data_IF_668222296390
#
_entry.id   IF_668222296390
#
_cell.length_a   1.000
_cell.length_b   1.000
_cell.length_c   1.000
_cell.angle_alpha   90.00
_cell.angle_beta   90.00
_cell.angle_gamma   90.00
#
_symmetry.space_group_name_H-M   'P 1'
#
loop_
_entity.id
_entity.type
_entity.pdbx_description
1 polymer ?
#
# COMPACT_ATOMS: atom_id res chain seq x y z
N UNK A 1 13.48 -14.11 10.30
CA UNK A 1 11.81 -13.36 10.32
C UNK A 1 10.88 -13.82 9.94
N UNK A 2 10.05 -13.26 10.87
CA UNK A 2 8.68 -13.85 10.20
C UNK A 2 8.32 -13.25 9.40
N UNK A 3 7.31 -13.89 8.61
CA UNK A 3 6.66 -13.15 7.32
C UNK A 3 5.05 -13.76 7.36
N UNK A 4 4.49 -13.28 6.00
CA UNK A 4 3.08 -13.05 5.71
C UNK A 4 3.15 -13.09 4.25
N UNK A 5 2.25 -13.52 4.05
CA UNK A 5 1.76 -13.93 2.07
C UNK A 5 0.71 -12.80 2.09
N UNK A 6 0.85 -12.41 1.26
CA UNK A 6 -0.13 -10.82 0.90
C UNK A 6 -1.64 -11.95 1.01
N UNK A 7 -1.82 -13.33 -0.04
CA UNK A 7 -3.10 -13.76 0.05
C UNK A 7 -3.63 -14.45 1.59
N UNK A 8 -2.92 -14.22 2.59
CA UNK A 8 -3.06 -14.72 3.81
C UNK A 8 -3.97 -13.27 4.65
N UNK A 9 -3.63 -12.06 4.29
CA UNK A 9 -4.58 -11.14 4.42
C UNK A 9 -5.85 -10.58 3.29
N UNK A 10 -5.53 -10.87 2.34
CA UNK A 10 -6.71 -10.89 1.61
C UNK A 10 -7.71 -11.87 2.30
N UNK A 11 -7.25 -13.53 2.59
CA UNK A 11 -8.48 -13.69 2.65
C UNK A 11 -8.95 -13.55 4.20
N UNK A 12 -8.20 -13.27 4.91
CA UNK A 12 -8.98 -13.30 6.28
C UNK A 12 -9.46 -11.64 6.99
N UNK A 13 -8.89 -10.99 6.16
CA UNK A 13 -9.73 -9.18 6.00
C UNK A 13 -11.10 -9.40 4.79
N UNK A 14 -11.01 -9.83 4.36
CA UNK A 14 -12.08 -10.36 3.31
C UNK A 14 -11.77 -9.30 1.88
N UNK A 15 -10.71 -9.20 1.17
CA UNK A 15 -10.34 -7.38 0.84
C UNK A 15 -11.17 -8.29 -0.65
N UNK A 16 -11.47 -6.96 -1.21
CA UNK A 16 -11.84 -6.92 -2.43
C UNK A 16 -10.02 -7.03 -3.79
N UNK A 17 -10.32 -7.48 -4.37
CA UNK A 17 -9.07 -7.57 -5.13
C UNK A 17 -9.27 -6.68 -6.34
N UNK A 18 -8.91 -5.54 -6.96
CA UNK A 18 -8.95 -4.75 -7.71
C UNK A 18 -7.96 -5.01 -8.89
N UNK A 19 -6.62 -6.04 -8.51
CA UNK A 19 -5.51 -6.08 -9.20
C UNK A 19 -5.04 -7.10 -8.54
N UNK A 20 -4.04 -7.72 -9.24
CA UNK A 20 -2.66 -8.74 -8.64
C UNK A 20 -2.45 -8.61 -9.93
N UNK A 21 -0.17 -8.79 -9.80
CA UNK A 21 -0.11 -9.16 -10.66
C UNK A 21 0.45 -10.38 -10.55
N UNK A 22 0.41 -11.27 -11.59
CA UNK A 22 1.09 -12.66 -12.45
C UNK A 22 2.16 -13.16 -11.97
N UNK A 23 2.20 -14.24 -11.00
CA UNK A 23 3.39 -14.88 -11.01
C UNK A 23 4.19 -14.52 -9.66
N UNK A 24 3.38 -13.36 -9.10
CA UNK A 24 4.70 -12.61 -8.14
C UNK A 24 3.77 -12.95 -6.60
N UNK A 25 4.58 -14.06 -5.97
CA UNK A 25 4.45 -14.49 -4.80
C UNK A 25 4.72 -12.84 -3.64
N UNK A 26 4.02 -12.15 -3.30
CA UNK A 26 4.22 -10.84 -2.39
C UNK A 26 4.21 -11.35 -0.64
N UNK A 27 5.42 -11.08 -0.25
CA UNK A 27 5.85 -12.02 0.72
C UNK A 27 5.96 -10.36 1.83
N UNK A 28 5.44 -10.63 3.03
CA UNK A 28 4.88 -8.77 3.96
C UNK A 28 6.02 -9.31 5.24
N UNK A 29 7.24 -8.42 5.36
CA UNK A 29 8.00 -8.56 6.61
C UNK A 29 7.98 -7.69 7.54
N UNK A 30 7.06 -6.87 6.85
CA UNK A 30 6.62 -5.54 8.18
C UNK A 30 5.44 -5.52 8.75
N UNK A 31 5.03 -5.35 10.03
CA UNK A 31 3.38 -4.98 9.78
C UNK A 31 3.05 -3.59 9.62
N UNK A 32 4.13 -2.75 9.74
CA UNK A 32 3.48 -1.41 9.93
C UNK A 32 2.76 -0.57 8.65
N UNK A 33 2.07 -0.11 8.71
CA UNK A 33 1.21 0.39 7.80
C UNK A 33 2.05 2.23 7.23
N UNK A 34 1.59 2.33 6.03
CA UNK A 34 2.60 3.92 5.09
C UNK A 34 1.43 4.40 4.70
N UNK A 35 1.25 5.58 4.63
CA UNK A 35 0.14 6.67 4.33
C UNK A 35 0.96 7.50 3.37
N UNK A 36 0.85 7.84 2.37
CA UNK A 36 2.08 8.21 1.68
C UNK A 36 1.61 9.78 1.69
N UNK A 37 1.49 10.65 2.05
CA UNK A 37 1.19 11.59 1.68
C UNK A 37 2.02 12.22 1.75
N UNK A 38 3.45 12.58 1.96
CA UNK A 38 4.48 13.84 0.85
C UNK A 38 4.58 12.92 -0.23
N UNK A 39 4.71 11.39 0.10
CA UNK A 39 5.22 10.97 -1.77
C UNK A 39 4.64 11.43 -2.56
N UNK A 40 2.96 11.34 -2.19
CA UNK A 40 2.27 11.81 -3.41
C UNK A 40 2.63 13.40 -3.72
N UNK A 41 2.81 14.26 -2.90
CA UNK A 41 3.75 15.67 -2.93
C UNK A 41 4.74 15.50 -3.75
N UNK A 42 5.41 14.38 -4.02
CA UNK A 42 6.56 14.33 -4.66
C UNK A 42 8.25 14.22 -3.47
N UNK A 43 8.03 13.98 -2.16
CA UNK A 43 9.03 13.77 -1.53
C UNK A 43 9.16 12.22 -0.95
N UNK A 44 10.46 11.74 -1.27
CA UNK A 44 10.77 10.54 -1.17
C UNK A 44 12.09 10.36 -0.25
N UNK A 45 12.63 11.07 0.62
CA UNK A 45 14.19 10.94 1.16
C UNK A 45 13.45 9.71 2.71
N UNK A 46 12.72 9.34 3.00
CA UNK A 46 12.19 8.33 4.01
C UNK A 46 11.40 7.42 3.46
N UNK A 47 11.19 7.00 2.36
CA UNK A 47 9.90 6.71 1.62
C UNK A 47 10.06 4.77 1.62
N UNK A 48 8.75 4.31 2.68
CA UNK A 48 9.33 3.18 3.39
C UNK A 48 8.77 2.64 2.57
N UNK A 49 8.98 2.04 1.36
CA UNK A 49 7.85 1.52 0.15
C UNK A 49 8.08 -0.11 0.51
N UNK A 50 8.81 -0.65 1.38
CA UNK A 50 8.50 -2.42 1.71
C UNK A 50 7.28 -2.21 2.76
N UNK A 51 6.77 -1.24 3.19
CA UNK A 51 5.59 -1.96 4.11
C UNK A 51 4.07 -1.21 3.15
N UNK A 52 2.99 -1.96 3.95
CA UNK A 52 1.72 -1.85 3.09
C UNK A 52 1.69 0.14 3.04
N UNK A 53 1.24 0.42 1.78
CA UNK A 53 0.84 1.48 1.80
C UNK A 53 -1.07 1.54 1.69
N UNK A 54 -1.36 2.38 2.70
CA UNK A 54 -2.79 2.76 2.79
C UNK A 54 -3.17 4.33 2.22
N UNK A 55 -4.02 4.40 1.00
CA UNK A 55 -4.96 5.15 0.36
C UNK A 55 -5.83 5.57 1.05
N UNK A 56 -6.49 6.80 1.81
CA UNK A 56 -7.44 7.00 2.59
C UNK A 56 -8.18 8.26 1.92
N UNK A 57 -9.38 8.76 2.33
CA UNK A 57 -9.84 9.98 2.50
C UNK A 57 -9.03 11.11 1.95
N UNK A 58 -7.73 11.38 2.48
CA UNK A 58 -6.54 12.33 2.80
C UNK A 58 -6.22 12.40 1.23
N UNK A 59 -5.40 11.09 1.34
CA UNK A 59 -4.59 10.81 -0.40
C UNK A 59 -5.57 10.73 -1.04
N UNK A 60 -6.64 10.31 -1.41
CA UNK A 60 -7.54 10.32 -2.59
C UNK A 60 -8.09 11.64 -2.52
N UNK A 61 -8.52 12.71 -1.70
CA UNK A 61 -8.91 13.77 -2.18
C UNK A 61 -7.43 14.49 -2.54
N UNK A 62 -6.66 14.81 -2.24
CA UNK A 62 -5.06 14.99 -2.68
C UNK A 62 -4.75 14.60 -3.92
N UNK A 63 -5.07 13.76 -4.41
CA UNK A 63 -4.86 13.00 -5.87
C UNK A 63 -6.15 13.93 -6.75
N UNK A 64 -7.52 13.92 -6.03
CA UNK A 64 -8.50 14.41 -6.97
C UNK A 64 -8.38 15.85 -7.21
N UNK A 65 -7.45 16.56 -6.69
CA UNK A 65 -7.19 17.59 -6.71
C UNK A 65 -6.09 18.27 -7.94
N UNK A 66 -5.09 17.12 -7.85
CA UNK A 66 -4.03 16.80 -9.37
C UNK A 66 -4.28 16.76 -10.75
N UNK A 67 -5.71 16.22 -10.46
CA UNK A 67 -6.37 16.04 -11.74
C UNK A 67 -7.29 17.34 -11.63
N UNK A 68 -6.60 17.91 -12.86
CA UNK A 68 -7.32 19.06 -13.12
C UNK A 68 -7.34 19.00 -14.40
#
# INVERSE_FOLDING_TARGET
>A
MKSISINKIITEMKLEVIHIPDNTEIMLYNSELSRPGLQLAGFFDTFAYERIQIIGKTETHFIETMTG
#
